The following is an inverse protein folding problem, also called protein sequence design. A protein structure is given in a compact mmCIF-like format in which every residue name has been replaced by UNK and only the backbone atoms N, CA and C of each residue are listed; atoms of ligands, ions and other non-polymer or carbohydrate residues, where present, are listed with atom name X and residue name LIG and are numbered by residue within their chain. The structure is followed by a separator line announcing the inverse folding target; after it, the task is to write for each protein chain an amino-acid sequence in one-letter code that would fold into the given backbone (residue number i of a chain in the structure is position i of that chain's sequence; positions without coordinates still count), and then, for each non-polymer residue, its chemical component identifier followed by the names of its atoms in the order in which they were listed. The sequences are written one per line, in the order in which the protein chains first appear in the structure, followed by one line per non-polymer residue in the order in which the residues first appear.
data_IF_558401312725
#
_entry.id   IF_558401312725
#
_cell.length_a   1.000
_cell.length_b   1.000
_cell.length_c   1.000
_cell.angle_alpha   90.00
_cell.angle_beta   90.00
_cell.angle_gamma   90.00
#
_symmetry.space_group_name_H-M   'P 1'
#
loop_
_entity.id
_entity.type
_entity.pdbx_description
1 polymer ?
#
# COMPACT_ATOMS: atom_id res chain seq x y z
N UNK A 1 -25.38 82.10 -15.11
CA UNK A 1 -24.50 81.15 -14.21
C UNK A 1 -25.19 79.82 -14.52
N UNK A 2 -24.18 78.78 -15.05
CA UNK A 2 -24.26 77.64 -15.95
C UNK A 2 -24.01 76.87 -14.51
N UNK A 3 -24.27 75.86 -13.95
CA UNK A 3 -24.26 75.08 -13.29
C UNK A 3 -23.78 73.65 -14.07
N UNK A 4 -22.55 72.83 -13.90
CA UNK A 4 -22.28 71.39 -15.05
C UNK A 4 -22.14 71.03 -13.90
N UNK A 5 -23.20 69.70 -13.89
CA UNK A 5 -22.99 68.89 -12.96
C UNK A 5 -21.92 67.52 -13.76
N UNK A 6 -21.24 67.23 -13.21
CA UNK A 6 -20.42 66.02 -12.94
C UNK A 6 -20.95 65.07 -12.87
N UNK A 7 -20.78 64.15 -13.35
CA UNK A 7 -21.26 62.84 -13.14
C UNK A 7 -19.88 61.75 -13.50
N UNK A 8 -20.19 61.10 -11.43
CA UNK A 8 -19.25 60.02 -11.26
C UNK A 8 -19.90 58.66 -11.57
N UNK A 9 -18.90 58.01 -12.37
CA UNK A 9 -18.72 56.55 -12.93
C UNK A 9 -18.09 55.75 -12.11
N UNK A 10 -18.93 54.81 -11.62
CA UNK A 10 -18.04 53.83 -10.29
C UNK A 10 -18.13 52.57 -11.13
N UNK A 11 -16.77 52.53 -11.18
CA UNK A 11 -16.25 51.16 -12.62
C UNK A 11 -16.39 50.03 -10.80
N UNK A 12 -17.32 48.86 -10.34
CA UNK A 12 -16.92 47.93 -9.93
C UNK A 12 -15.99 46.78 -10.59
N UNK A 13 -15.22 46.63 -9.56
CA UNK A 13 -14.09 45.38 -10.34
C UNK A 13 -14.60 44.66 -9.52
N UNK A 14 -15.23 43.04 -10.01
CA UNK A 14 -15.47 41.73 -9.54
C UNK A 14 -13.97 41.35 -9.57
N UNK A 15 -13.45 40.91 -8.45
CA UNK A 15 -12.48 40.39 -8.29
C UNK A 15 -13.33 38.39 -7.87
N UNK A 16 -13.08 38.18 -9.36
CA UNK A 16 -13.06 36.95 -9.50
C UNK A 16 -11.97 36.07 -8.60
N UNK A 17 -12.28 35.51 -7.40
CA UNK A 17 -11.36 34.64 -6.25
C UNK A 17 -11.74 33.04 -7.25
N UNK A 18 -10.69 32.48 -7.80
CA UNK A 18 -10.83 31.56 -8.47
C UNK A 18 -9.88 30.63 -7.05
N UNK A 19 -10.91 29.78 -6.36
CA UNK A 19 -10.47 29.11 -5.06
C UNK A 19 -9.87 27.36 -6.39
N UNK A 20 -8.33 27.52 -6.03
CA UNK A 20 -7.97 26.48 -7.17
C UNK A 20 -8.01 25.62 -5.27
N UNK A 21 -9.26 24.62 -5.76
CA UNK A 21 -9.14 23.54 -4.49
C UNK A 21 -7.74 22.17 -5.08
N UNK A 22 -6.90 22.72 -4.24
CA UNK A 22 -5.56 21.42 -3.71
C UNK A 22 -6.25 20.16 -3.46
N UNK A 23 -6.62 19.82 -4.28
CA UNK A 23 -6.97 17.90 -3.72
C UNK A 23 -5.64 17.83 -3.37
N UNK A 24 -5.63 17.45 -1.69
CA UNK A 24 -4.57 17.34 -1.10
C UNK A 24 -5.01 15.35 -0.73
N UNK A 25 -4.33 14.17 -1.86
CA UNK A 25 -4.32 13.48 -1.35
C UNK A 25 -3.93 12.77 -0.25
N UNK A 26 -4.93 12.81 0.78
CA UNK A 26 -4.75 11.98 2.15
C UNK A 26 -3.90 10.52 1.79
N UNK A 27 -2.91 10.62 2.29
CA UNK A 27 -2.29 9.51 2.37
C UNK A 27 -3.22 7.92 3.16
N UNK A 28 -3.60 7.31 2.61
CA UNK A 28 -4.70 6.59 3.82
C UNK A 28 -3.80 5.80 3.81
N UNK A 29 -3.43 5.18 5.29
CA UNK A 29 -2.48 4.08 5.65
C UNK A 29 -3.10 2.82 5.64
N UNK A 30 -4.37 3.09 5.33
CA UNK A 30 -5.61 1.78 5.21
C UNK A 30 -5.14 0.94 3.80
N UNK A 31 -4.90 -0.23 3.81
CA UNK A 31 -5.42 -1.23 2.57
C UNK A 31 -6.63 -1.30 2.20
N UNK A 32 -7.23 -1.75 0.35
CA UNK A 32 -8.20 -1.75 0.47
C UNK A 32 -8.74 -3.24 1.29
N UNK A 33 -10.33 -3.18 1.25
CA UNK A 33 -10.75 -4.05 2.10
C UNK A 33 -11.28 -5.03 1.52
N UNK A 34 -10.64 -6.64 1.50
CA UNK A 34 -10.84 -7.71 0.79
C UNK A 34 -12.30 -8.57 0.74
N UNK A 35 -12.58 -8.96 0.58
CA UNK A 35 -14.27 -9.72 0.93
C UNK A 35 -13.58 -10.98 1.04
N UNK A 36 -14.06 -11.55 2.70
CA UNK A 36 -13.70 -13.08 2.76
C UNK A 36 -14.63 -14.04 2.07
N UNK A 37 -13.71 -15.04 2.06
CA UNK A 37 -14.78 -16.43 0.92
C UNK A 37 -13.09 -17.14 1.18
N UNK A 38 -12.91 -18.51 0.29
CA UNK A 38 -11.51 -19.32 -0.24
C UNK A 38 -11.10 -18.10 -1.25
N UNK A 39 -9.73 -18.30 -1.00
CA UNK A 39 -8.54 -17.65 -1.84
C UNK A 39 -8.08 -18.65 -1.72
N UNK A 40 -7.35 -18.18 -2.89
CA UNK A 40 -6.15 -18.87 -4.01
C UNK A 40 -4.84 -18.08 -3.85
N UNK A 41 -3.79 -18.65 -3.71
CA UNK A 41 -2.61 -17.58 -3.23
C UNK A 41 -1.35 -18.44 -3.67
N UNK A 42 -1.08 -17.51 -4.89
CA UNK A 42 0.01 -18.40 -5.45
C UNK A 42 1.52 -17.39 -5.16
N UNK A 43 2.49 -17.82 -4.81
CA UNK A 43 3.56 -17.27 -4.20
C UNK A 43 4.99 -17.84 -4.74
N UNK A 44 5.48 -16.95 -4.98
CA UNK A 44 7.05 -16.93 -5.60
C UNK A 44 7.83 -16.72 -4.82
N UNK A 45 9.19 -17.12 -4.11
CA UNK A 45 10.24 -16.32 -3.38
C UNK A 45 11.44 -16.59 -4.08
N UNK A 46 12.64 -15.46 -4.27
CA UNK A 46 13.44 -15.47 -4.53
C UNK A 46 14.51 -15.36 -3.56
N UNK A 47 15.80 -15.52 -3.61
CA UNK A 47 16.55 -15.28 -2.66
C UNK A 47 17.98 -14.61 -3.58
N UNK A 48 19.05 -13.69 -2.95
CA UNK A 48 20.05 -13.42 -3.38
C UNK A 48 21.38 -14.36 -3.34
N UNK A 49 21.62 -15.93 -2.56
CA UNK A 49 22.60 -16.12 -1.82
C UNK A 49 22.32 -17.26 -3.02
N UNK A 50 23.49 -17.85 -3.10
CA UNK A 50 24.46 -18.63 -4.32
C UNK A 50 23.42 -20.08 -4.23
N UNK A 51 22.97 -20.50 -2.80
CA UNK A 51 22.54 -22.19 -2.58
C UNK A 51 21.00 -21.46 -2.88
N UNK A 52 20.30 -20.75 -3.26
CA UNK A 52 18.79 -21.18 -3.12
C UNK A 52 18.29 -21.27 -4.52
N UNK A 53 17.11 -21.74 -4.72
CA UNK A 53 16.68 -22.26 -5.64
C UNK A 53 15.06 -21.54 -5.61
N UNK A 54 15.05 -20.38 -6.44
CA UNK A 54 13.25 -20.36 -6.27
C UNK A 54 12.16 -21.51 -5.79
N UNK A 55 11.56 -20.65 -5.07
CA UNK A 55 10.01 -21.19 -4.42
C UNK A 55 9.10 -20.92 -4.93
N UNK A 56 8.55 -22.10 -6.02
CA UNK A 56 6.78 -21.49 -6.03
C UNK A 56 5.69 -22.48 -4.84
N UNK A 57 4.54 -22.09 -4.77
CA UNK A 57 3.63 -22.66 -3.87
C UNK A 57 2.38 -21.97 -3.97
N UNK A 58 1.17 -22.51 -4.23
CA UNK A 58 0.04 -22.38 -4.40
C UNK A 58 -1.01 -23.09 -3.45
N UNK A 59 -1.69 -22.19 -2.37
CA UNK A 59 -2.44 -22.63 -1.24
C UNK A 59 -3.64 -22.40 -1.73
N UNK A 60 -4.68 -22.80 -1.16
CA UNK A 60 -5.98 -22.48 -0.69
C UNK A 60 -6.65 -21.79 0.82
N UNK A 61 -6.57 -21.41 0.99
CA UNK A 61 -7.67 -20.93 2.60
C UNK A 61 -8.35 -19.93 3.04
N UNK A 62 -9.16 -20.89 3.49
CA UNK A 62 -10.81 -19.67 3.95
C UNK A 62 -10.45 -18.24 4.91
N UNK A 63 -10.28 -17.36 4.26
CA UNK A 63 -10.62 -16.09 5.18
C UNK A 63 -10.81 -15.14 4.93
N UNK A 64 -10.71 -13.76 5.41
CA UNK A 64 -10.54 -12.64 4.90
C UNK A 64 -8.91 -12.38 5.07
N UNK A 65 -8.22 -11.93 3.94
CA UNK A 65 -7.33 -11.24 3.62
C UNK A 65 -6.77 -9.89 4.35
N UNK A 66 -7.65 -9.17 4.43
CA UNK A 66 -7.43 -8.19 5.21
C UNK A 66 -7.19 -8.22 6.61
N UNK A 67 -7.81 -8.84 7.33
CA UNK A 67 -7.51 -9.62 8.76
C UNK A 67 -6.38 -9.56 8.47
N UNK A 68 -5.88 -10.81 7.70
CA UNK A 68 -4.63 -11.36 8.01
C UNK A 68 -3.45 -10.27 7.23
N UNK A 69 -3.62 -9.20 6.76
CA UNK A 69 -2.72 -8.45 6.57
C UNK A 69 -2.61 -7.20 7.72
N UNK A 70 -3.92 -7.10 8.53
CA UNK A 70 -3.83 -6.55 10.04
C UNK A 70 -2.87 -6.74 10.58
N UNK A 71 -3.46 -7.87 11.53
CA UNK A 71 -2.75 -9.00 12.36
C UNK A 71 -1.55 -9.39 12.04
N UNK A 72 -0.66 -9.71 10.24
CA UNK A 72 0.64 -9.12 10.26
C UNK A 72 1.32 -7.68 10.66
N UNK A 73 0.42 -6.86 9.76
CA UNK A 73 0.81 -5.27 10.71
C UNK A 73 1.36 -5.26 11.66
N UNK A 74 0.30 -5.79 12.79
CA UNK A 74 0.45 -5.56 14.32
C UNK A 74 1.33 -5.76 14.85
N UNK A 75 1.55 -7.56 14.42
CA UNK A 75 2.99 -7.84 14.81
C UNK A 75 4.02 -7.27 14.51
N UNK A 76 4.25 -6.84 13.21
CA UNK A 76 5.21 -6.03 12.76
C UNK A 76 5.59 -4.58 13.75
N UNK A 77 4.76 -4.22 13.63
CA UNK A 77 4.71 -2.63 14.49
C UNK A 77 5.19 -3.13 15.64
N UNK A 78 4.55 -4.53 16.59
CA UNK A 78 4.98 -4.37 18.04
C UNK A 78 6.53 -4.98 18.32
N UNK A 79 6.92 -5.99 17.06
CA UNK A 79 8.72 -5.60 16.92
C UNK A 79 9.02 -4.65 16.83
N UNK A 80 8.67 -3.53 16.69
CA UNK A 80 9.15 -1.71 16.50
C UNK A 80 9.44 -1.49 14.70
N UNK A 81 8.44 -2.25 13.88
CA UNK A 81 8.95 -1.74 13.07
C UNK A 81 7.73 -0.61 12.21
N UNK A 82 8.46 0.20 11.41
CA UNK A 82 7.98 1.10 10.89
C UNK A 82 7.39 1.08 9.71
N UNK A 83 5.83 1.09 10.03
CA UNK A 83 4.96 0.16 8.65
C UNK A 83 4.83 1.91 7.75
N UNK A 84 4.34 1.64 6.45
CA UNK A 84 3.71 2.99 6.11
C UNK A 84 2.92 2.76 5.02
N UNK A 85 2.13 3.04 4.16
CA UNK A 85 1.26 2.84 3.40
C UNK A 85 1.31 4.33 2.38
N UNK A 86 1.10 4.03 1.17
CA UNK A 86 0.71 5.17 0.51
C UNK A 86 0.04 5.10 -1.03
N UNK A 87 -0.81 5.16 -0.45
CA UNK A 87 -1.82 5.05 -2.49
C UNK A 87 -1.24 5.91 -3.08
N UNK A 88 -0.59 4.66 -4.69
CA UNK A 88 -0.29 5.78 -5.77
C UNK A 88 -1.08 6.02 -6.96
N UNK A 89 -2.28 4.96 -6.70
CA UNK A 89 -3.53 5.36 -8.03
C UNK A 89 -4.71 4.82 -6.79
N UNK A 90 -6.05 4.55 -8.17
CA UNK A 90 -7.15 3.88 -7.02
C UNK A 90 -6.89 2.96 -6.74
N UNK A 91 -5.85 1.70 -7.27
CA UNK A 91 -5.99 0.42 -7.15
C UNK A 91 -5.01 -0.04 -6.46
N UNK A 92 -3.47 1.09 -6.80
CA UNK A 92 -2.21 0.66 -6.66
C UNK A 92 -1.80 1.52 -4.71
N UNK A 93 -0.88 0.71 -4.13
CA UNK A 93 -0.40 0.87 -3.00
C UNK A 93 0.89 0.52 -2.53
N UNK A 94 1.96 1.31 -2.29
CA UNK A 94 2.85 0.95 -1.95
C UNK A 94 3.26 0.85 -0.18
N UNK A 95 3.55 -0.31 0.04
CA UNK A 95 4.06 -0.85 1.51
C UNK A 95 5.69 -0.54 1.69
N UNK A 96 5.82 -0.12 3.00
CA UNK A 96 7.51 0.16 3.32
C UNK A 96 7.24 -0.55 5.02
N UNK A 97 8.36 -0.96 5.21
CA UNK A 97 8.80 -1.76 6.68
C UNK A 97 9.67 -1.60 7.18
N UNK A 98 10.22 -0.94 7.93
CA UNK A 98 11.46 -0.88 8.18
C UNK A 98 11.97 -1.30 9.80
N UNK A 99 12.60 -2.05 9.85
CA UNK A 99 12.56 -3.12 11.37
C UNK A 99 14.06 -2.77 11.60
N UNK A 100 14.22 -2.13 13.16
CA UNK A 100 15.40 -2.83 13.57
C UNK A 100 15.62 -4.46 14.17
N UNK A 101 17.20 -4.52 13.84
CA UNK A 101 17.41 -5.83 14.42
C UNK A 101 18.35 -5.51 15.50
N UNK A 102 18.45 -6.84 16.11
CA UNK A 102 19.20 -6.80 17.11
C UNK A 102 20.99 -6.57 17.22
N UNK A 103 21.28 -7.15 15.23
CA UNK A 103 22.33 -6.91 14.75
C UNK A 103 22.99 -5.65 14.58
N UNK A 104 21.91 -4.45 14.34
CA UNK A 104 22.12 -3.53 14.44
C UNK A 104 22.12 -3.13 12.75
N UNK A 105 21.65 -4.18 11.78
CA UNK A 105 21.70 -4.35 10.24
C UNK A 105 20.44 -4.41 10.65
N UNK A 106 19.84 -2.85 9.80
CA UNK A 106 18.04 -3.01 9.25
C UNK A 106 17.87 -3.83 8.35
N UNK A 107 16.62 -4.86 8.46
CA UNK A 107 15.67 -5.39 7.90
C UNK A 107 14.88 -3.96 7.20
N UNK A 108 15.38 -4.22 5.78
CA UNK A 108 13.71 -3.37 4.99
C UNK A 108 12.76 -3.79 4.09
N UNK A 109 12.04 -3.84 4.23
CA UNK A 109 10.68 -4.38 2.97
C UNK A 109 10.32 -2.99 2.50
N UNK A 110 10.01 -3.16 0.67
CA UNK A 110 9.72 -2.55 -0.10
C UNK A 110 8.40 -3.05 -0.85
N UNK A 111 7.43 -2.64 -1.21
CA UNK A 111 6.33 -3.94 -1.80
C UNK A 111 5.27 -2.73 -2.71
N UNK A 112 4.56 -3.37 -4.14
CA UNK A 112 3.89 -2.60 -4.32
C UNK A 112 2.64 -3.71 -3.99
N UNK A 113 1.23 -3.17 -4.03
CA UNK A 113 0.61 -3.67 -4.17
C UNK A 113 -0.72 -3.17 -4.96
N UNK A 114 -1.52 -4.13 -5.97
CA UNK A 114 -1.88 -3.65 -7.05
C UNK A 114 -3.56 -4.53 -6.61
N UNK A 115 -4.58 -4.03 -6.43
CA UNK A 115 -6.17 -4.60 -6.74
C UNK A 115 -6.69 -3.99 -7.21
N UNK A 116 -7.91 -5.89 -7.73
CA UNK A 116 -8.61 -5.58 -8.67
C UNK A 116 -10.26 -5.92 -8.00
N UNK A 117 -10.62 -5.13 -7.70
CA UNK A 117 -11.97 -4.64 -6.64
C UNK A 117 -11.73 -5.48 -5.35
N UNK A 118 -12.37 -5.86 -4.87
CA UNK A 118 -12.26 -6.64 -3.61
C UNK A 118 -11.93 -8.29 -3.53
N UNK A 119 -12.01 -8.90 -5.10
CA UNK A 119 -11.39 -10.11 -4.81
C UNK A 119 -10.21 -10.64 -5.60
N UNK A 120 -9.22 -10.10 -6.00
CA UNK A 120 -7.65 -9.96 -6.50
C UNK A 120 -6.94 -9.30 -5.77
N UNK A 121 -5.57 -9.55 -5.91
CA UNK A 121 -4.52 -8.25 -5.72
C UNK A 121 -3.23 -8.92 -6.14
N UNK A 122 -2.67 -8.69 -6.81
CA UNK A 122 -1.35 -8.64 -6.94
C UNK A 122 0.28 -8.36 -5.89
N UNK A 123 1.06 -8.60 -5.42
CA UNK A 123 1.74 -8.05 -5.02
C UNK A 123 3.43 -8.34 -5.25
N UNK A 124 4.19 -7.36 -5.59
CA UNK A 124 5.90 -7.52 -5.07
C UNK A 124 6.32 -6.75 -4.08
N UNK A 125 7.05 -7.78 -3.64
CA UNK A 125 8.32 -7.44 -2.41
C UNK A 125 9.45 -7.18 -2.86
N UNK A 126 10.66 -6.25 -2.21
CA UNK A 126 11.62 -6.49 -2.19
C UNK A 126 12.13 -6.51 -0.67
N UNK A 127 12.83 -7.55 -0.44
CA UNK A 127 12.98 -6.97 0.91
C UNK A 127 14.63 -7.46 1.45
N UNK A 128 15.75 -6.76 1.93
CA UNK A 128 17.00 -6.94 2.86
C UNK A 128 16.62 -7.18 3.87
N UNK A 129 17.76 -7.79 4.86
CA UNK A 129 17.79 -8.24 5.86
C UNK A 129 19.02 -9.14 6.23
N UNK A 130 19.37 -9.41 7.63
CA UNK A 130 20.25 -10.43 7.94
C UNK A 130 20.18 -11.75 8.06
N UNK A 131 20.88 -13.15 7.52
CA UNK A 131 20.64 -13.84 7.39
C UNK A 131 22.19 -14.55 8.40
N UNK A 132 22.32 -14.93 9.33
CA UNK A 132 23.63 -15.60 9.81
C UNK A 132 24.53 -14.42 9.65
N UNK A 133 24.80 -12.94 9.80
CA UNK A 133 25.34 -11.90 9.72
C UNK A 133 25.98 -11.45 8.24
N UNK A 134 24.98 -12.37 7.15
CA UNK A 134 25.39 -12.09 6.05
C UNK A 134 23.98 -10.74 5.33
N UNK A 135 24.29 -10.04 4.35
CA UNK A 135 22.69 -9.66 4.24
C UNK A 135 22.56 -10.39 2.86
N UNK A 136 21.27 -10.58 2.67
CA UNK A 136 20.24 -11.66 2.21
C UNK A 136 19.42 -10.66 1.57
N UNK A 137 19.04 -10.40 0.04
CA UNK A 137 17.98 -9.49 -0.36
C UNK A 137 16.71 -10.83 -0.95
N UNK A 138 15.86 -10.43 -0.32
CA UNK A 138 14.35 -11.17 -1.02
C UNK A 138 13.49 -10.92 -2.08
N UNK A 139 13.01 -10.99 -3.11
CA UNK A 139 11.92 -11.02 -3.97
C UNK A 139 10.82 -12.09 -3.66
N UNK A 140 9.77 -11.21 -3.34
CA UNK A 140 8.63 -12.33 -3.51
C UNK A 140 7.54 -11.76 -4.19
N UNK A 141 7.04 -12.37 -4.72
CA UNK A 141 5.54 -12.07 -5.97
C UNK A 141 4.75 -12.68 -5.37
N UNK A 142 3.15 -12.36 -5.07
CA UNK A 142 2.37 -13.15 -4.84
C UNK A 142 1.13 -12.61 -5.83
N UNK A 143 0.42 -13.81 -6.23
CA UNK A 143 -1.07 -13.12 -6.73
C UNK A 143 -2.13 -13.82 -6.01
N UNK A 144 -3.00 -13.35 -5.40
CA UNK A 144 -4.29 -14.05 -4.43
C UNK A 144 -5.50 -13.64 -5.57
N UNK A 145 -6.18 -14.36 -5.50
CA UNK A 145 -7.70 -14.49 -6.11
C UNK A 145 -9.03 -15.20 -5.22
N UNK A 146 -9.93 -14.26 -5.27
CA UNK A 146 -10.68 -15.21 -4.22
C UNK A 146 -11.78 -16.14 -5.75
N UNK A 147 -12.17 -17.02 -4.87
CA UNK A 147 -12.31 -18.46 -5.91
C UNK A 147 -13.81 -18.90 -5.68
N UNK A 148 -14.36 -18.36 -4.30
CA UNK A 148 -15.34 -18.84 -3.56
C UNK A 148 -15.72 -18.35 -2.73
N UNK A 149 -16.93 -19.10 -2.05
CA UNK A 149 -16.96 -18.87 -0.30
C UNK A 149 -16.56 -20.03 0.21
N UNK A 150 -16.37 -19.98 1.57
CA UNK A 150 -15.84 -20.83 2.19
C UNK A 150 -17.01 -22.07 2.96
N UNK A 151 -16.82 -23.04 2.59
CA UNK A 151 -17.72 -24.46 2.81
C UNK A 151 -18.29 -24.28 4.49
N UNK A 152 -19.30 -24.28 4.73
CA UNK A 152 -19.80 -24.01 5.78
C UNK A 152 -19.69 -25.57 6.69
N UNK A 153 -18.34 -25.42 7.88
CA UNK A 153 -18.39 -26.66 8.69
C UNK A 153 -19.76 -26.97 9.44
#
# INVERSE_FOLDING_TARGET
MTVTKQRTTTVSYALLFVALEFSYAVASDELPVLRPGLWEYHRTVQRSDENWSPKDTTVRECGSPSTVLEQQNAVYRKLGCAIATTQVTESTYRVTADCPTKSGIKAESRGVATFDGDSAYTSVIDSEGAIAGKLVKFVERLSARRIGDCEKK
#
